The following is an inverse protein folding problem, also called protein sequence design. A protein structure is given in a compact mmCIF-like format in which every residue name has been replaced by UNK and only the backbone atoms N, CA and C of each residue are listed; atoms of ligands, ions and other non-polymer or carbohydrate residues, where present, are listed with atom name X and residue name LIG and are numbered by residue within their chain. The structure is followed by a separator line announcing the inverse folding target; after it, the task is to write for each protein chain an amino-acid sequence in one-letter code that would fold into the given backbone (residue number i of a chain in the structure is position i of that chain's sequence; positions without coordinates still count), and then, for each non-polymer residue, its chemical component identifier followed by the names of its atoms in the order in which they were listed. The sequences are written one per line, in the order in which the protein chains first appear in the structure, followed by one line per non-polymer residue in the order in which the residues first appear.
data_IF_326819152545
#
_entry.id   IF_326819152545
#
_cell.length_a   1.000
_cell.length_b   1.000
_cell.length_c   1.000
_cell.angle_alpha   90.00
_cell.angle_beta   90.00
_cell.angle_gamma   90.00
#
_symmetry.space_group_name_H-M   'P 1'
#
loop_
_entity.id
_entity.type
_entity.pdbx_description
1 polymer ?
#
# COMPACT_ATOMS: atom_id res chain seq x y z
N UNK A 1 -1.22 -5.32 17.85
CA UNK A 1 -2.34 -4.34 17.86
C UNK A 1 -3.85 -5.07 17.60
N UNK A 2 -4.89 -3.93 17.38
CA UNK A 2 -6.26 -4.66 17.62
C UNK A 2 -6.47 -4.22 16.20
N UNK A 3 -7.24 -5.19 15.79
CA UNK A 3 -7.98 -5.00 14.13
C UNK A 3 -9.19 -4.98 14.57
N UNK A 4 -10.06 -4.11 13.55
CA UNK A 4 -11.73 -4.63 13.61
C UNK A 4 -12.12 -4.97 12.55
N UNK A 5 -13.19 -6.00 12.74
CA UNK A 5 -13.86 -6.70 11.55
C UNK A 5 -14.78 -6.21 11.31
N UNK A 6 -15.81 -6.68 10.12
CA UNK A 6 -16.95 -6.43 9.97
C UNK A 6 -17.57 -4.96 10.48
N UNK A 7 -18.91 -4.61 10.03
CA UNK A 7 -19.56 -3.52 10.31
C UNK A 7 -20.11 -3.50 11.90
N UNK A 8 -19.39 -4.42 12.43
CA UNK A 8 -20.09 -4.35 14.49
C UNK A 8 -19.47 -4.56 15.47
N UNK A 9 -18.04 -3.49 15.06
CA UNK A 9 -17.08 -2.75 15.84
C UNK A 9 -16.53 -3.95 16.92
N UNK A 10 -16.44 -5.18 16.04
CA UNK A 10 -15.50 -6.07 16.35
C UNK A 10 -14.49 -6.27 16.37
N UNK A 11 -13.85 -6.35 17.84
CA UNK A 11 -12.19 -5.97 17.01
C UNK A 11 -11.73 -7.90 17.99
N UNK A 12 -10.42 -8.08 17.07
CA UNK A 12 -9.91 -8.99 17.74
C UNK A 12 -7.86 -8.58 17.80
N UNK A 13 -7.44 -9.06 18.38
CA UNK A 13 -6.04 -8.97 18.28
C UNK A 13 -5.46 -9.67 17.03
N UNK A 14 -4.43 -8.77 16.10
CA UNK A 14 -3.65 -9.11 14.87
C UNK A 14 -2.27 -8.75 15.24
N UNK A 15 -1.41 -9.59 14.44
CA UNK A 15 -0.16 -9.58 15.00
C UNK A 15 0.39 -10.09 13.83
N UNK A 16 0.72 -9.20 12.91
CA UNK A 16 1.38 -9.93 11.65
C UNK A 16 3.00 -10.33 11.49
N UNK A 17 3.78 -10.23 13.11
CA UNK A 17 4.73 -10.44 13.58
C UNK A 17 4.34 -11.70 14.31
N UNK A 18 3.73 -11.78 14.71
CA UNK A 18 3.85 -13.27 15.47
C UNK A 18 2.67 -14.11 14.96
N UNK A 19 2.04 -13.82 13.45
CA UNK A 19 1.42 -14.79 12.86
C UNK A 19 1.68 -14.75 11.35
N UNK A 20 1.67 -15.81 10.95
CA UNK A 20 1.36 -15.77 9.08
C UNK A 20 3.01 -15.46 8.77
N UNK A 21 3.94 -15.21 9.59
CA UNK A 21 5.78 -15.03 8.90
C UNK A 21 6.34 -16.25 10.19
N UNK A 22 7.08 -17.05 9.21
CA UNK A 22 8.10 -18.31 9.89
C UNK A 22 9.05 -17.49 10.30
N UNK A 23 9.69 -18.20 11.17
CA UNK A 23 11.32 -17.43 12.20
C UNK A 23 11.91 -17.00 11.55
N UNK A 24 12.39 -17.65 10.31
CA UNK A 24 13.33 -17.02 9.96
C UNK A 24 12.97 -16.05 9.08
N UNK A 25 12.08 -15.49 8.54
CA UNK A 25 11.77 -14.34 7.69
C UNK A 25 11.36 -13.00 8.49
N UNK A 26 11.13 -13.49 10.28
CA UNK A 26 10.77 -12.85 10.98
C UNK A 26 12.19 -12.08 11.76
N UNK A 27 13.45 -12.83 11.63
CA UNK A 27 14.67 -12.26 11.50
C UNK A 27 15.12 -11.49 10.84
N UNK A 28 15.01 -11.68 9.23
CA UNK A 28 15.30 -10.97 8.42
C UNK A 28 14.47 -9.23 7.83
N UNK A 29 13.75 -9.37 9.09
CA UNK A 29 12.78 -7.87 8.84
C UNK A 29 13.54 -7.26 10.04
N UNK A 30 13.61 -6.06 9.46
CA UNK A 30 14.01 -4.62 10.63
C UNK A 30 12.63 -3.91 11.02
N UNK A 31 13.14 -3.07 11.98
CA UNK A 31 11.98 -1.97 12.34
C UNK A 31 12.22 -0.85 11.30
N UNK A 32 11.12 -0.37 10.92
CA UNK A 32 11.05 0.82 9.87
C UNK A 32 10.35 2.08 10.25
N UNK A 33 10.57 2.98 10.40
CA UNK A 33 9.91 4.28 10.16
C UNK A 33 8.59 4.21 9.04
N UNK A 34 7.25 4.35 9.30
CA UNK A 34 6.19 4.65 8.20
C UNK A 34 5.58 5.93 8.67
N UNK A 35 5.46 6.47 7.67
CA UNK A 35 5.10 7.38 7.38
C UNK A 35 3.55 7.76 7.30
N UNK A 36 2.97 8.26 8.20
CA UNK A 36 1.15 8.17 8.39
C UNK A 36 0.53 9.56 7.53
N UNK A 37 1.26 10.82 6.94
CA UNK A 37 0.98 11.99 6.40
C UNK A 37 -0.28 11.66 5.15
N UNK A 38 -1.36 12.00 5.14
CA UNK A 38 -2.10 11.50 4.62
C UNK A 38 -2.94 12.89 3.48
N UNK A 39 -4.07 12.72 2.63
CA UNK A 39 -4.35 13.79 1.87
C UNK A 39 -5.87 13.90 2.07
N UNK A 40 -6.44 14.74 2.03
CA UNK A 40 -7.74 15.39 2.18
C UNK A 40 -8.62 14.82 1.36
N UNK A 41 -8.33 14.38 -0.37
CA UNK A 41 -8.87 14.14 -0.94
C UNK A 41 -7.45 12.85 -1.89
N UNK A 42 -8.68 12.16 -2.88
CA UNK A 42 -8.25 11.42 -3.71
C UNK A 42 -8.22 11.78 -5.50
N UNK A 43 -8.83 13.39 -5.52
CA UNK A 43 -9.20 13.64 -6.92
C UNK A 43 -7.67 14.27 -6.96
N UNK A 44 -7.60 14.46 -8.56
CA UNK A 44 -6.42 15.16 -8.67
C UNK A 44 -4.24 14.90 -7.96
N UNK A 45 -4.72 13.87 -7.74
CA UNK A 45 -3.78 13.23 -6.58
C UNK A 45 -2.98 12.23 -7.89
N UNK A 46 -1.84 12.66 -8.59
CA UNK A 46 -0.90 11.77 -8.91
C UNK A 46 0.10 10.49 -7.87
N UNK A 47 0.67 9.69 -8.88
CA UNK A 47 1.63 8.70 -7.28
C UNK A 47 2.94 9.77 -7.09
N UNK A 48 3.10 10.45 -7.52
CA UNK A 48 4.00 11.71 -7.13
C UNK A 48 3.82 12.26 -5.56
N UNK A 49 2.12 12.85 -6.07
CA UNK A 49 1.86 13.60 -5.08
C UNK A 49 1.33 12.93 -3.73
N UNK A 50 0.63 11.68 -3.73
CA UNK A 50 0.70 10.67 -3.07
C UNK A 50 1.84 10.64 -1.94
N UNK A 51 3.36 10.56 -2.72
CA UNK A 51 4.29 10.25 -2.34
C UNK A 51 4.86 11.50 -1.52
N UNK A 52 4.73 12.92 -1.35
CA UNK A 52 5.04 13.89 -1.15
C UNK A 52 3.81 13.56 0.40
N UNK A 53 2.72 13.55 0.14
CA UNK A 53 1.50 14.03 1.55
C UNK A 53 1.92 12.63 1.98
N UNK A 54 2.50 11.51 1.70
CA UNK A 54 2.50 10.60 2.84
C UNK A 54 3.50 10.78 3.72
N UNK A 55 4.41 11.24 2.98
CA UNK A 55 5.68 11.95 4.13
C UNK A 55 5.79 13.15 4.61
N UNK A 56 4.45 13.57 4.57
CA UNK A 56 4.29 15.12 4.82
C UNK A 56 3.57 15.34 6.55
N UNK A 57 3.30 16.06 6.95
CA UNK A 57 3.06 16.48 7.85
C UNK A 57 1.87 16.92 8.70
N UNK A 58 0.74 16.68 7.27
CA UNK A 58 -0.84 16.76 7.38
C UNK A 58 -1.11 15.50 7.77
N UNK A 59 -2.06 14.91 8.83
CA UNK A 59 -2.79 13.88 9.42
C UNK A 59 -4.18 14.12 9.90
N UNK A 60 -4.78 12.93 10.39
CA UNK A 60 -5.58 13.37 10.88
C UNK A 60 -5.86 13.37 11.98
N UNK A 61 -6.53 14.73 12.69
CA UNK A 61 -6.54 15.20 13.95
C UNK A 61 -5.95 14.19 15.18
N UNK A 62 -4.74 14.48 15.70
CA UNK A 62 -4.12 14.18 16.74
C UNK A 62 -3.63 13.24 16.48
N UNK A 63 -3.73 12.73 15.47
CA UNK A 63 -2.64 11.30 15.18
C UNK A 63 -1.25 11.50 15.02
N UNK A 64 -0.33 10.70 15.11
CA UNK A 64 0.89 10.65 14.63
C UNK A 64 1.36 11.04 13.34
N UNK A 65 2.20 11.65 12.92
CA UNK A 65 3.06 11.62 11.14
C UNK A 65 3.70 10.50 10.97
N UNK A 66 4.03 9.72 11.95
CA UNK A 66 4.54 8.47 11.90
C UNK A 66 4.40 7.55 13.23
N UNK A 67 5.05 6.44 12.89
CA UNK A 67 4.92 5.35 13.51
C UNK A 67 6.10 4.18 13.12
N UNK A 68 6.77 3.51 13.84
CA UNK A 68 7.96 2.57 13.81
C UNK A 68 7.33 1.35 14.32
N UNK A 69 7.36 0.18 13.54
CA UNK A 69 7.32 -0.73 13.78
C UNK A 69 7.73 -1.85 12.28
N UNK A 70 7.84 -3.51 12.46
CA UNK A 70 8.19 -4.40 11.19
C UNK A 70 7.52 -4.70 10.29
N UNK A 71 5.94 -4.33 10.21
CA UNK A 71 5.26 -4.59 9.56
C UNK A 71 4.36 -3.32 9.22
N UNK A 72 4.37 -2.87 8.43
CA UNK A 72 3.40 -1.63 7.63
C UNK A 72 2.28 -2.27 6.44
N UNK A 73 1.61 -1.72 6.21
CA UNK A 73 0.54 -1.77 4.52
C UNK A 73 1.53 -0.94 3.63
N UNK A 74 1.26 -1.41 2.32
CA UNK A 74 1.15 -0.12 1.01
C UNK A 74 1.12 1.17 1.58
N UNK A 75 1.61 1.69 0.65
CA UNK A 75 1.20 3.15 0.41
C UNK A 75 0.65 3.42 -1.02
N UNK A 76 -0.47 4.43 -1.35
CA UNK A 76 -0.67 4.59 -2.40
C UNK A 76 -0.10 4.87 -3.29
N UNK A 77 1.15 5.46 -3.27
CA UNK A 77 2.50 5.83 -4.15
C UNK A 77 2.89 4.34 -4.53
N UNK A 78 3.06 3.76 -3.84
CA UNK A 78 3.94 2.26 -3.96
C UNK A 78 2.87 1.65 -4.67
N UNK A 79 1.35 1.28 -5.00
CA UNK A 79 0.63 1.09 -5.86
C UNK A 79 0.48 1.42 -6.83
N UNK A 80 0.77 3.07 -7.19
CA UNK A 80 1.26 3.77 -8.76
C UNK A 80 2.49 3.48 -9.18
N UNK A 81 3.78 3.28 -8.52
CA UNK A 81 5.01 3.41 -8.91
C UNK A 81 5.01 1.65 -9.19
N UNK A 82 4.37 0.65 -8.58
CA UNK A 82 4.30 -0.58 -9.31
C UNK A 82 4.07 -1.00 -10.98
N UNK A 83 3.43 -0.11 -11.60
CA UNK A 83 2.85 -0.15 -12.41
C UNK A 83 4.04 -0.46 -13.93
N UNK A 84 4.35 -1.06 -14.65
CA UNK A 84 4.81 -1.22 -16.03
C UNK A 84 4.46 -0.44 -17.42
N UNK A 85 3.03 0.16 -17.30
CA UNK A 85 2.77 0.67 -18.24
C UNK A 85 2.16 -0.30 -19.35
N UNK A 86 1.59 -0.55 -20.46
CA UNK A 86 1.32 -0.90 -21.53
C UNK A 86 1.91 -0.22 -22.91
N UNK A 87 1.37 -0.87 -24.12
CA UNK A 87 1.27 -0.25 -25.12
C UNK A 87 0.45 0.92 -25.86
N UNK A 88 -0.55 0.77 -25.09
CA UNK A 88 -1.81 2.59 -25.41
C UNK A 88 -1.54 3.79 -24.34
N UNK A 89 -1.00 3.07 -23.39
CA UNK A 89 -0.56 4.09 -22.18
C UNK A 89 0.60 3.57 -21.55
N UNK A 90 1.69 4.31 -21.91
CA UNK A 90 3.26 3.83 -21.29
C UNK A 90 3.54 4.22 -20.00
N UNK A 91 4.11 3.69 -18.60
CA UNK A 91 4.40 4.05 -17.97
C UNK A 91 4.94 5.48 -17.40
N UNK A 92 5.59 5.95 -18.05
CA UNK A 92 5.47 7.88 -18.09
C UNK A 92 4.20 8.70 -18.26
N UNK A 93 3.03 8.15 -18.79
CA UNK A 93 1.81 8.92 -19.04
C UNK A 93 1.25 8.07 -17.93
N UNK A 94 0.99 6.81 -17.44
CA UNK A 94 0.28 6.53 -16.39
C UNK A 94 0.70 7.23 -14.89
N UNK A 95 1.99 7.67 -14.69
CA UNK A 95 2.47 8.29 -13.89
C UNK A 95 2.08 9.55 -13.51
N UNK A 96 1.55 10.01 -14.62
CA UNK A 96 1.30 11.63 -14.86
C UNK A 96 0.09 11.79 -14.59
N UNK A 97 -0.98 10.45 -14.66
CA UNK A 97 -2.20 11.06 -14.27
C UNK A 97 -2.36 10.50 -12.52
N UNK A 98 -3.91 11.05 -12.47
CA UNK A 98 -4.26 10.41 -11.19
C UNK A 98 -4.62 9.07 -11.18
N UNK A 99 -4.48 8.43 -9.81
CA UNK A 99 -4.64 7.33 -9.72
C UNK A 99 -5.94 6.82 -9.32
N UNK A 100 -6.72 7.89 -8.80
CA UNK A 100 -8.18 7.36 -9.22
C UNK A 100 -8.56 7.23 -10.72
N UNK A 101 -8.40 8.18 -11.86
CA UNK A 101 -8.81 7.66 -13.01
C UNK A 101 -7.82 6.39 -13.75
N UNK A 102 -7.45 5.74 -12.49
CA UNK A 102 -6.52 4.07 -13.66
C UNK A 102 -8.15 3.21 -13.70
N UNK A 103 -9.06 3.71 -12.85
CA UNK A 103 -10.52 2.96 -13.21
C UNK A 103 -11.16 2.77 -14.69
N UNK A 104 -10.59 3.86 -15.54
CA UNK A 104 -10.94 4.43 -16.73
C UNK A 104 -10.40 3.17 -17.66
N UNK A 105 -11.20 2.60 -18.62
CA UNK A 105 -10.98 2.13 -19.79
C UNK A 105 -9.89 2.15 -20.55
N UNK A 106 -10.09 3.72 -20.81
CA UNK A 106 -9.01 4.34 -21.90
C UNK A 106 -7.83 4.47 -21.44
N UNK A 107 -7.32 4.30 -19.91
CA UNK A 107 -5.82 3.83 -19.44
C UNK A 107 -5.95 2.50 -18.43
N UNK A 108 -6.45 1.93 -18.94
CA UNK A 108 -6.48 0.70 -18.34
C UNK A 108 -5.16 -0.30 -18.33
N UNK A 109 -4.05 -0.10 -19.20
CA UNK A 109 -2.88 -0.21 -19.41
C UNK A 109 -2.25 -0.16 -17.66
N UNK A 110 -2.87 1.00 -17.17
CA UNK A 110 -1.86 1.25 -15.76
C UNK A 110 -2.17 0.20 -14.39
N UNK A 111 -3.08 0.17 -14.43
CA UNK A 111 -3.74 -0.79 -13.36
C UNK A 111 -3.71 -2.37 -14.04
N UNK A 112 -3.95 -3.04 -15.24
CA UNK A 112 -3.47 -4.11 -15.71
C UNK A 112 -2.24 -4.56 -15.83
N UNK A 113 -1.06 -3.72 -15.83
CA UNK A 113 0.16 -3.75 -15.86
C UNK A 113 1.13 -3.78 -14.55
N UNK A 114 0.07 -3.76 -13.54
CA UNK A 114 0.69 -3.06 -12.30
C UNK A 114 0.51 -4.84 -11.14
N UNK A 115 1.70 -5.12 -10.50
CA UNK A 115 1.91 -6.18 -10.03
C UNK A 115 1.10 -6.19 -8.77
N UNK A 116 1.15 -4.88 -8.13
CA UNK A 116 0.10 -4.79 -6.75
C UNK A 116 -1.51 -5.08 -6.75
N UNK A 117 -2.30 -5.00 -8.38
CA UNK A 117 -3.72 -5.14 -8.43
C UNK A 117 -3.82 -6.19 -8.70
N UNK A 118 -4.74 -6.05 -7.71
CA UNK A 118 -5.77 -7.62 -7.43
C UNK A 118 -7.39 -6.69 -8.22
N UNK A 119 -7.63 -7.77 -8.85
CA UNK A 119 -9.01 -7.44 -9.10
C UNK A 119 -10.21 -8.11 -8.43
N UNK A 120 -9.99 -8.79 -7.45
CA UNK A 120 -10.99 -9.48 -6.70
C UNK A 120 -11.63 -8.98 -5.92
N UNK A 121 -10.36 -8.01 -4.66
CA UNK A 121 -11.18 -7.01 -3.45
C UNK A 121 -9.99 -6.00 -3.39
N UNK A 122 -10.79 -5.05 -2.96
CA UNK A 122 -10.38 -3.88 -2.77
C UNK A 122 -9.09 -4.01 -1.20
N UNK A 123 -8.13 -3.57 -1.42
CA UNK A 123 -7.20 -3.53 -0.71
C UNK A 123 -6.29 -2.27 0.07
N UNK A 124 -6.56 -2.50 1.38
CA UNK A 124 -5.83 -1.53 3.02
C UNK A 124 -4.87 -0.60 2.42
N UNK A 125 -4.39 0.72 2.03
CA UNK A 125 -3.04 1.05 2.48
C UNK A 125 -2.76 1.62 3.98
N UNK A 126 -1.65 2.31 3.75
CA UNK A 126 -1.02 2.84 5.38
C UNK A 126 -1.73 4.15 5.81
N UNK A 127 -2.05 4.71 4.39
CA UNK A 127 -2.25 6.06 4.05
C UNK A 127 -3.70 6.95 4.85
N UNK A 128 -3.93 7.35 5.92
CA UNK A 128 -5.12 8.04 6.21
C UNK A 128 -5.32 9.17 5.31
N UNK A 129 -6.82 9.42 5.31
CA UNK A 129 -7.35 10.69 5.50
C UNK A 129 -7.32 11.61 6.21
N UNK A 130 -6.68 12.94 5.86
CA UNK A 130 -6.79 14.00 6.79
C UNK A 130 -7.38 14.97 7.59
N UNK A 131 -8.62 14.87 7.09
CA UNK A 131 -10.19 15.79 7.37
C UNK A 131 -11.26 14.64 8.11
N UNK A 132 -11.13 13.26 7.85
CA UNK A 132 -12.39 12.46 8.35
C UNK A 132 -11.46 10.91 8.68
N UNK A 133 -12.35 10.01 9.23
CA UNK A 133 -11.56 8.96 9.74
C UNK A 133 -11.71 7.53 8.65
N UNK A 134 -11.21 8.10 7.51
CA UNK A 134 -11.37 7.07 6.13
C UNK A 134 -9.72 7.17 6.38
N UNK A 135 -9.59 5.88 5.30
CA UNK A 135 -8.06 5.04 4.70
C UNK A 135 -7.93 4.67 3.66
N UNK A 136 -7.33 5.37 2.63
CA UNK A 136 -7.25 5.45 1.23
C UNK A 136 -7.00 3.51 1.06
N UNK A 137 -7.57 2.96 -0.30
CA UNK A 137 -7.31 1.64 -0.21
C UNK A 137 -6.95 1.84 -1.96
N UNK A 138 -7.11 0.77 -2.40
CA UNK A 138 -6.61 0.50 -4.06
C UNK A 138 -8.13 -0.82 -4.10
N UNK A 139 -9.02 0.19 -5.06
CA UNK A 139 -10.33 -0.46 -4.91
C UNK A 139 -10.56 -0.37 -6.78
N UNK A 140 -10.67 -1.51 -7.52
CA UNK A 140 -11.08 -2.08 -8.98
C UNK A 140 -9.82 -0.95 -9.57
N UNK A 141 -9.03 -1.53 -9.29
CA UNK A 141 -7.58 -0.76 -9.97
C UNK A 141 -7.28 0.81 -9.99
N UNK A 142 -8.32 1.40 -9.00
CA UNK A 142 -8.18 3.16 -8.61
C UNK A 142 -7.73 3.04 -7.13
N UNK A 143 -7.12 4.36 -6.37
CA UNK A 143 -7.13 4.60 -5.58
C UNK A 143 -8.22 5.38 -5.04
N UNK A 144 -9.01 4.86 -3.84
CA UNK A 144 -10.43 5.67 -3.72
C UNK A 144 -10.37 6.09 -1.88
N UNK A 145 -11.17 6.25 -0.94
CA UNK A 145 -10.64 6.06 0.37
C UNK A 145 -12.29 5.50 0.64
N UNK A 146 -12.38 4.74 2.15
CA UNK A 146 -12.95 4.09 2.68
C UNK A 146 -12.90 4.54 3.93
N UNK A 147 -14.06 4.19 5.15
CA UNK A 147 -14.46 4.49 6.69
C UNK A 147 -13.50 2.92 6.62
N UNK A 148 -12.92 2.79 7.54
CA UNK A 148 -12.03 1.87 7.84
C UNK A 148 -12.73 0.35 8.75
N UNK A 149 -14.44 0.79 8.71
CA UNK A 149 -14.70 -0.41 9.16
C UNK A 149 -15.32 -1.68 7.70
N UNK A 150 -14.84 -0.89 6.42
CA UNK A 150 -15.18 -1.94 5.41
C UNK A 150 -14.56 -3.18 5.34
N UNK A 151 -14.56 -4.02 4.90
CA UNK A 151 -13.48 -5.73 4.49
C UNK A 151 -12.88 -5.74 3.24
N UNK A 152 -11.80 -5.11 3.30
CA UNK A 152 -10.62 -4.98 2.43
C UNK A 152 -9.89 -6.24 2.56
N UNK A 153 -8.96 -6.28 1.77
CA UNK A 153 -7.64 -7.27 1.59
C UNK A 153 -6.40 -6.48 2.70
N UNK A 154 -5.79 -7.12 3.53
CA UNK A 154 -4.53 -5.98 3.61
C UNK A 154 -3.12 -7.30 2.92
N UNK A 155 -2.27 -6.16 2.48
CA UNK A 155 -1.11 -6.64 2.16
C UNK A 155 -0.12 -6.23 2.71
N UNK A 156 0.81 -7.74 3.99
CA UNK A 156 1.47 -6.52 4.55
C UNK A 156 3.08 -6.45 3.32
N UNK A 157 3.56 -5.07 4.22
CA UNK A 157 4.89 -4.28 3.83
C UNK A 157 5.73 -4.97 4.51
N UNK A 158 6.83 -5.18 4.25
CA UNK A 158 8.16 -5.21 5.87
C UNK A 158 9.57 -4.94 4.70
N UNK A 159 10.32 -3.94 5.82
CA UNK A 159 11.73 -3.79 5.15
C UNK A 159 13.05 -4.72 5.70
N UNK A 160 13.56 -5.14 4.79
CA UNK A 160 14.91 -6.05 5.31
C UNK A 160 15.75 -5.37 5.85
N UNK A 161 16.21 -6.31 6.47
CA UNK A 161 17.61 -5.52 7.69
C UNK A 161 18.93 -5.13 6.08
N UNK A 162 19.45 -4.46 6.55
CA UNK A 162 20.62 -4.12 5.70
C UNK A 162 21.37 -5.10 5.58
N UNK A 163 21.55 -5.94 5.77
CA UNK A 163 22.67 -7.05 6.15
C UNK A 163 22.12 -8.97 4.99
N UNK A 164 20.62 -8.31 5.21
CA UNK A 164 20.54 -9.55 4.03
C UNK A 164 20.75 -9.44 2.43
N UNK A 165 21.10 -10.48 1.70
CA UNK A 165 21.37 -9.75 0.69
C UNK A 165 20.72 -10.83 -0.18
N UNK A 166 20.29 -10.53 -1.29
CA UNK A 166 19.48 -11.13 -2.72
C UNK A 166 20.96 -12.07 -3.35
N UNK A 167 20.52 -13.37 -3.05
CA UNK A 167 21.51 -14.37 -3.41
C UNK A 167 21.43 -14.84 -5.30
N UNK A 168 19.76 -15.00 -5.62
CA UNK A 168 19.35 -15.18 -6.67
C UNK A 168 17.90 -14.60 -6.72
N UNK A 169 17.86 -14.98 -8.23
CA UNK A 169 16.09 -14.70 -8.72
C UNK A 169 15.99 -13.50 -8.93
N UNK A 170 15.08 -13.11 -9.65
CA UNK A 170 13.99 -12.41 -10.56
C UNK A 170 13.06 -11.54 -9.97
N UNK A 171 12.54 -12.15 -8.93
CA UNK A 171 11.46 -11.57 -8.14
C UNK A 171 9.85 -11.62 -9.28
N UNK A 172 10.29 -13.13 -9.88
CA UNK A 172 8.74 -13.50 -10.31
C UNK A 172 8.61 -14.17 -9.47
N UNK A 173 7.51 -14.94 -9.61
CA UNK A 173 6.79 -15.98 -9.45
C UNK A 173 7.22 -17.52 -9.45
N UNK A 174 8.03 -17.42 -11.23
CA UNK A 174 8.27 -18.69 -11.32
C UNK A 174 10.18 -18.34 -10.66
N UNK A 175 10.55 -17.24 -10.31
CA UNK A 175 12.03 -17.18 -10.40
C UNK A 175 11.96 -16.51 -8.67
N UNK A 176 11.07 -16.55 -7.65
CA UNK A 176 11.35 -15.24 -6.23
C UNK A 176 12.79 -15.04 -6.49
N UNK A 177 13.17 -14.32 -5.46
CA UNK A 177 14.07 -13.38 -4.87
C UNK A 177 14.86 -14.80 -3.89
N UNK A 178 15.80 -15.56 -3.98
CA UNK A 178 16.29 -16.07 -2.70
C UNK A 178 16.86 -15.25 -1.59
N UNK A 179 16.62 -14.98 -0.78
CA UNK A 179 17.55 -14.32 0.30
C UNK A 179 18.64 -14.90 1.53
N UNK A 180 19.26 -14.28 2.17
CA UNK A 180 20.34 -14.88 3.08
C UNK A 180 20.89 -13.44 3.67
#
# INVERSE_FOLDING_TARGET
GTCYFGYSNGTTWCSFTSTGLIDAVKEMIGDAKWYLGGSSTYDDVTPSMFYTRERGTSVYSGRSTSWTGKVGLMYPSDYGYATSGGATTNRASCLAKELFDWYDSSVSDCKNNDWMYNSSKGQWTITPRQDISYVFDVYDGCVVDYGAIINHGVRPVVHLNSAIKMISGSGTKESPYILE
#
